data_IF_272341818443
#
_entry.id   IF_272341818443
#
_cell.length_a   1.000
_cell.length_b   1.000
_cell.length_c   1.000
_cell.angle_alpha   90.00
_cell.angle_beta   90.00
_cell.angle_gamma   90.00
#
_symmetry.space_group_name_H-M   'P 1'
#
loop_
_entity.id
_entity.type
_entity.pdbx_description
1 polymer ?
#
# COMPACT_ATOMS: atom_id res chain seq x y z
N UNK A 1 -10.56 7.18 -19.86
CA UNK A 1 -11.81 7.60 -18.87
C UNK A 1 -11.07 6.78 -17.56
N UNK A 2 -11.12 7.78 -16.41
CA UNK A 2 -11.37 7.29 -15.17
C UNK A 2 -12.34 7.04 -14.21
N UNK A 3 -12.74 6.19 -13.38
CA UNK A 3 -13.48 5.85 -11.97
C UNK A 3 -14.02 7.13 -11.69
N UNK A 4 -14.97 7.30 -11.30
CA UNK A 4 -15.53 9.05 -10.53
C UNK A 4 -14.80 8.92 -9.20
N UNK A 5 -15.39 7.90 -8.34
CA UNK A 5 -14.46 7.75 -7.02
C UNK A 5 -13.60 7.75 -7.20
N UNK A 6 -12.31 7.00 -7.93
CA UNK A 6 -10.57 7.77 -7.52
C UNK A 6 -10.25 9.04 -8.11
N UNK A 7 -11.32 9.64 -9.00
CA UNK A 7 -10.78 10.93 -9.65
C UNK A 7 -11.42 11.87 -8.19
N UNK A 8 -12.25 11.71 -7.64
CA UNK A 8 -12.90 12.28 -6.75
C UNK A 8 -11.61 12.55 -5.37
N UNK A 9 -11.39 11.59 -5.47
CA UNK A 9 -10.31 11.20 -3.63
C UNK A 9 -8.91 12.00 -3.99
N UNK A 10 -8.38 11.87 -5.82
CA UNK A 10 -7.18 12.22 -6.09
C UNK A 10 -7.11 14.00 -6.01
N UNK A 11 -8.48 14.44 -6.90
CA UNK A 11 -8.49 15.81 -7.59
C UNK A 11 -9.43 16.76 -5.96
N UNK A 12 -10.22 16.00 -5.48
CA UNK A 12 -10.52 17.43 -4.39
C UNK A 12 -10.10 17.96 -3.35
N UNK A 13 -10.61 18.82 -3.24
CA UNK A 13 -9.91 19.41 -1.75
C UNK A 13 -10.79 20.57 -1.13
N UNK A 14 -10.58 20.28 0.34
CA UNK A 14 -11.87 21.69 1.06
C UNK A 14 -10.90 22.69 2.11
N UNK A 15 -11.19 23.53 1.22
CA UNK A 15 -10.82 24.98 1.92
C UNK A 15 -10.68 24.57 3.93
N UNK A 16 -11.94 24.24 3.88
CA UNK A 16 -12.41 24.42 5.53
C UNK A 16 -11.20 23.10 6.19
N UNK A 17 -10.97 22.17 5.90
CA UNK A 17 -9.71 21.32 6.17
C UNK A 17 -8.69 21.47 6.93
N UNK A 18 -7.80 21.34 7.93
CA UNK A 18 -6.70 21.74 8.09
C UNK A 18 -5.75 20.80 6.84
N UNK A 19 -6.70 19.55 6.82
CA UNK A 19 -5.07 18.57 5.53
C UNK A 19 -5.21 18.52 4.04
N UNK A 20 -6.48 19.19 3.95
CA UNK A 20 -7.02 18.78 2.41
C UNK A 20 -7.07 20.26 1.58
N UNK A 21 -6.45 21.20 2.51
CA UNK A 21 -7.19 22.80 1.94
C UNK A 21 -6.78 22.59 0.13
N UNK A 22 -4.94 21.67 -0.13
CA UNK A 22 -4.49 21.53 -1.24
C UNK A 22 -5.36 19.55 -1.63
N UNK A 23 -5.95 19.67 -2.70
CA UNK A 23 -5.60 18.36 -3.19
C UNK A 23 -4.64 16.92 -2.95
N UNK A 24 -4.94 16.02 -2.82
CA UNK A 24 -3.82 14.76 -2.97
C UNK A 24 -3.12 15.09 -4.03
N UNK A 25 -3.30 15.32 -4.95
CA UNK A 25 -2.85 15.59 -6.81
C UNK A 25 -1.69 16.64 -6.53
N UNK A 26 -2.33 17.90 -6.10
CA UNK A 26 -1.75 19.37 -5.41
C UNK A 26 -0.30 18.62 -4.82
N UNK A 27 -0.67 18.14 -3.73
CA UNK A 27 0.11 17.81 -2.35
C UNK A 27 1.55 16.93 -3.19
N UNK A 28 1.06 15.89 -4.05
CA UNK A 28 1.69 15.10 -4.57
C UNK A 28 2.80 15.64 -5.38
N UNK A 29 2.30 16.16 -6.62
CA UNK A 29 3.09 16.62 -7.61
C UNK A 29 3.97 18.01 -6.89
N UNK A 30 3.42 18.61 -5.98
CA UNK A 30 4.42 19.62 -5.67
C UNK A 30 5.75 18.71 -4.95
N UNK A 31 5.48 17.72 -3.70
CA UNK A 31 6.33 17.29 -3.47
C UNK A 31 7.70 16.69 -4.47
N UNK A 32 6.58 16.02 -5.29
CA UNK A 32 7.67 15.25 -6.61
C UNK A 32 9.13 16.48 -7.09
N UNK A 33 8.00 17.55 -7.35
CA UNK A 33 9.09 18.85 -8.13
C UNK A 33 10.10 19.02 -7.26
N UNK A 34 9.60 19.26 -5.94
CA UNK A 34 10.62 19.59 -5.39
C UNK A 34 12.21 18.59 -5.17
N UNK A 35 11.69 17.18 -4.79
CA UNK A 35 12.77 16.74 -4.89
C UNK A 35 13.46 16.80 -6.07
N UNK A 36 12.63 16.04 -7.05
CA UNK A 36 13.31 16.53 -8.66
C UNK A 36 14.13 17.26 -8.34
N UNK A 37 14.24 18.55 -8.05
CA UNK A 37 14.99 19.96 -7.66
C UNK A 37 15.91 19.70 -7.14
N UNK A 38 15.65 19.21 -5.94
CA UNK A 38 16.55 18.95 -4.63
C UNK A 38 18.10 18.15 -5.01
N UNK A 39 17.77 16.83 -5.83
CA UNK A 39 18.19 15.91 -6.18
C UNK A 39 18.78 16.15 -8.04
N UNK A 40 18.68 17.18 -8.60
CA UNK A 40 19.39 17.46 -9.94
C UNK A 40 20.70 17.33 -9.98
N UNK A 41 20.80 16.39 -10.76
CA UNK A 41 22.13 16.23 -11.10
C UNK A 41 22.65 14.30 -10.52
N UNK A 42 21.90 13.59 -9.81
CA UNK A 42 21.48 12.35 -9.34
C UNK A 42 20.62 11.52 -10.53
N UNK A 43 20.84 10.14 -10.83
CA UNK A 43 19.90 9.53 -11.18
C UNK A 43 18.92 9.32 -10.70
N UNK A 44 17.48 9.79 -10.86
CA UNK A 44 16.23 9.81 -10.10
C UNK A 44 15.38 8.54 -10.66
N UNK A 45 15.27 7.88 -10.46
CA UNK A 45 13.94 7.38 -10.53
C UNK A 45 12.74 7.57 -9.29
N UNK A 46 11.07 6.70 -9.74
CA UNK A 46 9.95 7.25 -9.36
C UNK A 46 9.15 6.04 -9.27
N UNK A 47 9.18 5.45 -7.92
CA UNK A 47 8.22 4.09 -7.51
C UNK A 47 6.88 4.62 -7.07
N UNK A 48 5.84 4.53 -7.54
CA UNK A 48 4.32 4.56 -7.06
C UNK A 48 3.68 3.03 -6.92
N UNK A 49 3.34 2.99 -5.52
CA UNK A 49 3.12 1.53 -4.84
C UNK A 49 1.66 1.79 -4.34
N UNK A 50 0.54 0.78 -4.36
CA UNK A 50 -0.85 0.27 -3.99
C UNK A 50 -1.41 -0.93 -3.69
N UNK A 51 -2.16 -0.68 -3.01
CA UNK A 51 -2.62 -2.29 -2.63
C UNK A 51 -4.44 -2.17 -2.92
N UNK A 52 -5.37 -2.87 -3.11
CA UNK A 52 -6.66 -2.38 -3.71
C UNK A 52 -7.26 -0.89 -3.64
N UNK A 53 -8.12 -0.25 -2.99
CA UNK A 53 -8.41 1.00 -3.06
C UNK A 53 -7.05 1.68 -3.67
N UNK A 54 -5.89 1.77 -2.50
CA UNK A 54 -4.68 2.27 -2.87
C UNK A 54 -3.80 2.13 -4.15
N UNK A 55 -4.50 1.15 -5.10
CA UNK A 55 -3.93 0.54 -6.16
C UNK A 55 -3.62 1.15 -7.57
N UNK A 56 -5.15 1.87 -7.33
CA UNK A 56 -5.78 2.96 -8.48
C UNK A 56 -5.42 4.54 -8.49
N UNK A 57 -4.74 4.90 -7.38
CA UNK A 57 -3.73 6.26 -7.83
C UNK A 57 -2.57 5.96 -8.18
N UNK A 58 -1.91 4.95 -7.65
CA UNK A 58 -0.49 4.64 -8.28
C UNK A 58 -0.10 4.74 -9.79
N UNK A 59 -1.08 4.74 -10.69
CA UNK A 59 -1.67 4.00 -12.16
C UNK A 59 -1.70 6.04 -12.34
N UNK A 60 -3.11 6.45 -11.61
CA UNK A 60 -3.40 7.81 -12.03
C UNK A 60 -1.91 8.91 -11.89
N UNK A 61 -1.43 8.46 -10.40
CA UNK A 61 -0.37 9.18 -10.23
C UNK A 61 1.12 9.16 -11.05
N UNK A 62 1.46 8.19 -11.21
CA UNK A 62 2.74 7.57 -12.47
C UNK A 62 2.39 8.50 -14.08
N UNK A 63 1.29 8.76 -14.53
CA UNK A 63 0.25 8.98 -15.59
C UNK A 63 0.58 10.53 -15.68
N UNK A 64 0.01 11.14 -14.41
CA UNK A 64 -0.14 12.66 -14.06
C UNK A 64 1.21 13.23 -13.80
N UNK A 65 2.28 12.24 -13.55
CA UNK A 65 3.42 12.69 -13.48
C UNK A 65 4.29 12.79 -14.52
N UNK A 66 4.19 12.01 -15.44
CA UNK A 66 4.83 11.91 -16.97
C UNK A 66 3.97 13.02 -17.70
N UNK A 67 2.65 13.20 -17.50
CA UNK A 67 1.74 14.36 -18.65
C UNK A 67 2.12 15.32 -17.91
N UNK A 68 2.55 15.58 -16.78
CA UNK A 68 2.89 17.55 -16.10
C UNK A 68 4.38 17.38 -16.31
N UNK A 69 5.49 17.13 -16.95
CA UNK A 69 6.27 17.38 -17.91
C UNK A 69 8.28 16.60 -16.57
N UNK A 70 7.19 15.22 -15.94
CA UNK A 70 8.63 15.00 -15.25
C UNK A 70 9.15 13.43 -16.42
N UNK A 71 9.05 13.37 -17.43
CA UNK A 71 9.11 12.40 -18.66
C UNK A 71 10.72 12.28 -17.90
N UNK A 72 11.53 13.05 -17.89
CA UNK A 72 12.83 12.67 -17.62
C UNK A 72 13.30 11.64 -16.58
N UNK A 73 12.60 11.56 -15.62
CA UNK A 73 12.50 10.23 -14.66
C UNK A 73 11.91 9.13 -15.03
N UNK A 74 12.52 8.16 -14.75
CA UNK A 74 11.93 6.50 -15.20
C UNK A 74 10.90 6.59 -13.79
N UNK A 75 9.69 6.26 -14.40
CA UNK A 75 8.31 6.28 -13.54
C UNK A 75 7.89 4.65 -13.28
N UNK A 76 7.55 4.15 -12.41
CA UNK A 76 7.14 2.69 -12.61
C UNK A 76 6.03 2.83 -11.24
N UNK A 77 4.94 1.95 -11.39
CA UNK A 77 3.91 2.10 -10.95
C UNK A 77 3.64 0.51 -10.64
N UNK A 78 3.78 -0.07 -9.76
CA UNK A 78 3.95 -1.51 -8.96
C UNK A 78 2.47 -1.65 -7.99
N UNK A 79 1.76 -2.42 -8.38
CA UNK A 79 0.61 -2.74 -7.61
C UNK A 79 0.10 -3.86 -7.28
N UNK A 80 -0.85 -4.29 -6.04
CA UNK A 80 -1.13 -5.47 -5.55
C UNK A 80 -2.46 -5.45 -5.61
N UNK A 81 -3.17 -6.23 -6.75
CA UNK A 81 -4.46 -6.59 -6.23
C UNK A 81 -4.78 -7.46 -6.90
N UNK A 82 -6.32 -8.56 -6.34
CA UNK A 82 -6.98 -9.60 -6.64
C UNK A 82 -7.21 -9.86 -7.95
N UNK A 83 -7.64 -8.63 -8.77
CA UNK A 83 -8.04 -8.51 -10.46
C UNK A 83 -7.54 -7.22 -10.75
N UNK A 84 -6.42 -7.75 -11.95
CA UNK A 84 -6.02 -6.85 -12.56
C UNK A 84 -6.63 -5.48 -13.70
N UNK A 85 -7.68 -6.10 -13.99
CA UNK A 85 -8.39 -5.25 -15.05
C UNK A 85 -9.62 -4.10 -14.45
N UNK A 86 -8.65 -3.17 -14.37
CA UNK A 86 -8.71 -1.74 -13.82
C UNK A 86 -9.70 -1.21 -14.68
N UNK A 87 -9.54 -1.32 -16.20
CA UNK A 87 -10.31 -0.73 -17.20
C UNK A 87 -9.33 0.74 -17.52
N UNK A 88 -8.25 0.96 -16.89
CA UNK A 88 -6.96 1.83 -17.26
C UNK A 88 -6.18 1.45 -18.56
N UNK A 89 -6.58 2.46 -19.45
CA UNK A 89 -5.32 2.04 -21.11
C UNK A 89 -3.65 2.49 -20.78
N UNK A 90 -3.71 1.67 -20.26
CA UNK A 90 -1.76 1.97 -19.72
C UNK A 90 -1.31 0.25 -20.03
N UNK A 91 -0.23 0.21 -21.05
CA UNK A 91 0.39 -0.80 -21.05
C UNK A 91 1.29 -1.15 -19.82
N UNK A 92 0.72 -3.07 -19.62
CA UNK A 92 0.78 -3.56 -18.38
C UNK A 92 1.40 -4.82 -18.12
N UNK A 93 2.46 -5.15 -17.38
CA UNK A 93 2.85 -6.38 -17.06
C UNK A 93 2.28 -6.94 -16.13
N UNK A 94 2.15 -7.77 -16.14
CA UNK A 94 0.82 -8.72 -15.16
C UNK A 94 1.67 -9.67 -14.75
N UNK A 95 2.03 -9.65 -12.87
CA UNK A 95 2.32 -10.80 -12.91
C UNK A 95 1.72 -11.61 -12.28
N UNK A 96 0.86 -12.84 -12.66
CA UNK A 96 -0.24 -13.35 -12.25
C UNK A 96 0.40 -14.69 -10.96
N UNK A 97 0.28 -14.42 -10.19
CA UNK A 97 0.53 -15.51 -8.54
C UNK A 97 -0.63 -16.60 -8.03
N UNK A 98 -0.56 -17.48 -7.66
CA UNK A 98 -1.81 -18.74 -7.48
C UNK A 98 -1.46 -18.52 -5.91
N UNK A 99 -2.23 -18.48 -5.00
CA UNK A 99 -1.86 -18.20 -3.55
C UNK A 99 -2.38 -19.61 -2.57
N UNK A 100 -2.47 -20.83 -3.94
CA UNK A 100 -3.04 -22.09 -3.38
C UNK A 100 -1.91 -23.18 -3.59
N UNK A 101 -0.54 -22.51 -4.07
CA UNK A 101 0.72 -22.79 -4.02
C UNK A 101 1.23 -22.91 -2.73
N UNK A 102 0.98 -22.32 -1.42
CA UNK A 102 1.76 -21.94 -0.77
C UNK A 102 0.86 -22.86 0.01
N UNK A 103 1.86 -24.00 1.04
CA UNK A 103 1.13 -24.61 1.78
C UNK A 103 0.99 -24.34 3.31
N UNK A 104 1.41 -23.10 3.48
CA UNK A 104 1.23 -22.81 4.85
C UNK A 104 -0.58 -21.60 4.76
N UNK A 105 -0.91 -21.78 3.35
CA UNK A 105 -2.08 -20.70 3.29
C UNK A 105 -3.10 -21.51 3.52
N UNK A 106 -4.17 -21.45 4.46
CA UNK A 106 -5.63 -22.11 4.52
C UNK A 106 -6.54 -22.04 2.88
N UNK A 107 -7.35 -22.90 2.35
CA UNK A 107 -7.74 -23.04 1.41
C UNK A 107 -9.31 -21.95 1.68
N UNK A 108 -9.21 -20.48 1.97
CA UNK A 108 -10.38 -20.21 1.99
C UNK A 108 -11.40 -20.03 0.91
N UNK A 109 -12.69 -19.60 1.54
CA UNK A 109 -13.67 -19.34 -0.03
C UNK A 109 -13.70 -17.80 0.47
N UNK A 110 -13.71 -16.98 1.80
CA UNK A 110 -13.17 -15.62 2.36
C UNK A 110 -12.36 -14.34 1.20
N UNK A 111 -13.17 -13.63 0.37
CA UNK A 111 -12.74 -12.91 -0.58
C UNK A 111 -11.52 -11.55 0.01
N UNK A 112 -11.85 -11.44 1.75
CA UNK A 112 -10.78 -10.75 2.08
C UNK A 112 -9.48 -11.45 2.59
N UNK A 113 -9.49 -12.81 2.46
CA UNK A 113 -8.05 -13.71 2.35
C UNK A 113 -7.38 -13.66 1.31
N UNK A 114 -8.28 -13.54 -0.09
CA UNK A 114 -7.49 -13.62 -1.07
C UNK A 114 -6.68 -12.09 -1.80
N UNK A 115 -7.87 -11.05 -1.08
CA UNK A 115 -7.44 -9.84 -0.77
C UNK A 115 -6.32 -9.35 -0.23
N UNK A 116 -5.62 -10.24 0.83
CA UNK A 116 -4.89 -9.71 1.96
C UNK A 116 -3.62 -9.36 1.52
N UNK A 117 -2.91 -8.21 1.67
CA UNK A 117 -1.31 -7.66 1.39
C UNK A 117 -0.64 -8.62 1.35
N UNK A 118 -0.53 -8.71 2.94
CA UNK A 118 0.52 -9.59 3.27
C UNK A 118 0.71 -11.31 2.56
N UNK A 119 -0.71 -11.61 2.15
CA UNK A 119 -0.94 -13.12 2.35
C UNK A 119 -0.52 -12.87 0.63
N UNK A 120 -0.61 -11.71 -0.36
CA UNK A 120 -0.09 -11.70 -1.83
C UNK A 120 1.48 -11.65 -1.91
N UNK A 121 2.05 -11.12 -0.62
CA UNK A 121 3.81 -10.64 -0.90
C UNK A 121 4.40 -11.98 -0.49
N UNK A 122 3.58 -12.60 0.43
CA UNK A 122 4.04 -13.79 0.83
C UNK A 122 4.26 -14.95 -0.39
N UNK A 123 2.90 -14.98 -0.81
CA UNK A 123 2.99 -15.93 -2.61
C UNK A 123 3.98 -15.17 -3.36
N UNK A 124 4.04 -13.63 -3.15
CA UNK A 124 4.93 -13.31 -4.46
C UNK A 124 6.45 -13.64 -3.87
N UNK A 125 6.74 -14.04 -2.98
CA UNK A 125 8.18 -14.22 -2.65
C UNK A 125 8.70 -15.70 -2.75
N UNK A 126 7.62 -16.36 -2.41
CA UNK A 126 7.27 -17.99 -2.97
C UNK A 126 7.22 -18.48 -4.69
N UNK A 127 6.47 -17.36 -5.36
CA UNK A 127 6.46 -17.92 -6.16
C UNK A 127 7.57 -17.88 -7.69
N UNK A 128 7.34 -19.54 -7.59
CA UNK A 128 8.21 -19.76 -8.80
C UNK A 128 7.71 -20.29 -10.28
N UNK A 129 6.40 -19.17 -10.39
CA UNK A 129 5.68 -20.12 -11.65
C UNK A 129 4.80 -21.66 -11.14
N UNK A 130 3.74 -21.23 -12.22
CA UNK A 130 2.62 -22.47 -12.20
C UNK A 130 3.18 -24.15 -12.02
N UNK A 131 4.55 -24.10 -13.33
CA UNK A 131 4.99 -25.50 -12.89
C UNK A 131 5.65 -25.82 -12.30
N UNK A 132 6.23 -24.71 -11.00
CA UNK A 132 7.68 -24.98 -10.37
C UNK A 132 6.76 -24.77 -8.70
N UNK A 133 7.74 -25.59 -7.68
CA UNK A 133 7.21 -25.41 -6.50
C UNK A 133 7.55 -24.14 -6.00
N UNK A 134 6.52 -24.27 -4.77
CA UNK A 134 6.71 -22.97 -4.00
C UNK A 134 7.60 -22.98 -3.02
N UNK A 135 8.57 -22.17 -3.16
CA UNK A 135 9.86 -21.77 -2.72
C UNK A 135 10.37 -20.51 -2.08
N UNK A 136 10.42 -20.02 -0.92
CA UNK A 136 10.40 -18.25 -0.16
C UNK A 136 11.82 -18.52 -0.96
N UNK A 137 12.03 -17.29 -1.87
CA UNK A 137 13.68 -17.13 -2.49
C UNK A 137 14.02 -15.99 -1.58
N UNK A 138 13.67 -15.02 -0.77
CA UNK A 138 13.93 -13.97 0.32
C UNK A 138 13.09 -14.63 1.69
N UNK A 139 14.33 -14.54 2.80
CA UNK A 139 13.53 -14.69 4.02
C UNK A 139 12.56 -13.81 4.79
N UNK A 140 10.83 -13.98 4.87
CA UNK A 140 10.22 -13.68 5.37
C UNK A 140 9.45 -14.24 6.32
N UNK A 141 9.21 -13.70 7.38
CA UNK A 141 7.84 -13.94 8.28
C UNK A 141 6.76 -14.15 7.96
N UNK A 142 6.61 -15.39 8.02
CA UNK A 142 5.10 -16.06 7.46
C UNK A 142 4.12 -15.04 8.38
N UNK A 143 4.02 -15.05 9.72
CA UNK A 143 2.78 -14.58 10.58
C UNK A 143 2.94 -13.39 10.03
N UNK A 144 3.18 -12.40 9.71
CA UNK A 144 3.03 -11.20 8.53
C UNK A 144 1.64 -11.26 7.81
N UNK A 145 1.96 -12.49 7.44
CA UNK A 145 0.19 -13.11 6.42
C UNK A 145 -0.95 -12.91 7.62
N UNK A 146 -0.93 -13.06 9.07
CA UNK A 146 -2.63 -13.11 9.60
C UNK A 146 -1.89 -11.44 10.19
N UNK A 147 -1.31 -10.39 10.23
CA UNK A 147 -1.14 -9.31 10.99
C UNK A 147 -2.63 -8.50 10.54
N UNK A 148 -3.71 -8.58 9.90
CA UNK A 148 -4.68 -8.03 9.85
C UNK A 148 -5.95 -9.04 9.02
N UNK A 149 -5.68 -10.49 9.47
CA UNK A 149 -6.67 -11.46 9.02
C UNK A 149 -5.83 -12.73 9.50
N UNK A 150 -7.10 -13.74 9.10
CA UNK A 150 -7.16 -15.63 9.56
C UNK A 150 -6.54 -16.02 8.84
N UNK A 151 -5.26 -15.74 8.06
CA UNK A 151 -5.89 -16.20 6.70
C UNK A 151 -4.42 -18.08 6.87
N UNK A 152 -3.83 -17.52 8.15
CA UNK A 152 -2.80 -18.71 7.98
C UNK A 152 -3.42 -20.14 8.56
N UNK A 153 -2.81 -21.52 7.95
CA UNK A 153 -3.06 -22.81 8.45
C UNK A 153 -3.26 -22.78 10.20
N UNK A 154 -3.65 -23.17 10.39
CA UNK A 154 -4.12 -23.29 12.47
C UNK A 154 -2.78 -24.04 12.91
N UNK A 155 -2.43 -25.26 12.47
CA UNK A 155 -1.07 -25.44 12.32
C UNK A 155 0.24 -24.78 13.08
N UNK A 156 0.17 -23.85 12.32
CA UNK A 156 1.43 -22.73 12.68
C UNK A 156 1.04 -21.90 13.46
N UNK A 157 -0.28 -22.04 14.24
CA UNK A 157 -0.09 -21.71 15.72
C UNK A 157 0.37 -19.77 15.56
N UNK A 158 -0.01 -18.93 14.82
CA UNK A 158 -0.34 -17.96 14.51
C UNK A 158 -1.83 -16.95 15.04
N UNK A 159 -1.40 -16.03 15.77
CA UNK A 159 -2.70 -15.56 16.42
C UNK A 159 -3.36 -14.86 15.26
N UNK A 160 -4.42 -14.61 15.06
CA UNK A 160 -5.07 -14.16 13.78
C UNK A 160 -5.49 -12.30 14.13
N UNK A 161 -5.51 -11.82 13.18
CA UNK A 161 -5.26 -10.24 12.89
C UNK A 161 -4.44 -9.78 14.69
N UNK A 162 -3.44 -10.16 14.47
CA UNK A 162 -2.47 -10.16 15.81
C UNK A 162 -2.34 -8.16 15.68
N UNK A 163 -2.37 -7.54 14.87
CA UNK A 163 -1.54 -6.25 14.94
C UNK A 163 -2.63 -5.14 15.65
N UNK A 164 -2.34 -4.72 16.56
CA UNK A 164 -2.70 -3.85 17.37
C UNK A 164 -2.05 -3.45 18.40
N UNK A 165 -2.05 -1.94 18.74
CA UNK A 165 -1.15 -0.92 19.50
C UNK A 165 -1.15 -2.01 20.41
N UNK A 166 -0.28 -2.11 21.63
CA UNK A 166 -0.34 -2.76 23.00
C UNK A 166 -1.63 -1.72 23.94
N UNK A 167 -2.21 -2.48 24.15
CA UNK A 167 -3.32 -2.24 24.94
C UNK A 167 -4.41 -1.21 24.71
N UNK A 168 -4.31 -1.00 23.49
CA UNK A 168 -4.97 -0.55 21.99
C UNK A 168 -5.02 0.62 21.75
N UNK A 169 -3.34 1.57 22.78
CA UNK A 169 -3.14 2.67 22.37
C UNK A 169 -3.23 3.31 23.94
N UNK A 170 -3.72 2.50 24.95
CA UNK A 170 -3.98 3.07 26.54
C UNK A 170 -2.90 3.10 27.46
N UNK A 171 -2.69 4.10 27.75
CA UNK A 171 -1.43 4.04 28.72
C UNK A 171 -1.63 4.54 30.45
N UNK A 172 -1.12 4.41 31.48
CA UNK A 172 -1.42 4.52 33.10
C UNK A 172 -0.45 5.86 33.11
N UNK A 173 -1.52 6.96 33.27
CA UNK A 173 -0.53 8.39 33.99
C UNK A 173 0.16 8.41 34.82
N UNK A 174 0.66 9.39 35.00
CA UNK A 174 1.30 9.59 36.91
C UNK A 174 -0.13 9.47 37.71
N UNK A 175 -1.21 9.98 37.47
CA UNK A 175 -2.07 9.21 38.49
C UNK A 175 -2.75 8.45 38.81
N UNK A 176 -2.27 7.93 37.93
CA UNK A 176 -2.85 6.32 37.99
C UNK A 176 -3.68 5.99 36.77
N UNK A 177 -4.59 6.92 36.00
CA UNK A 177 -5.69 6.32 35.14
C UNK A 177 -5.35 5.94 33.76
N UNK A 178 -6.17 5.15 33.29
CA UNK A 178 -5.94 4.80 32.36
C UNK A 178 -6.44 5.93 31.20
N UNK A 179 -5.51 6.67 30.37
CA UNK A 179 -5.70 7.44 29.51
C UNK A 179 -5.23 7.05 27.81
N UNK A 180 -5.68 7.47 26.94
CA UNK A 180 -5.09 7.10 25.50
C UNK A 180 -3.98 7.69 25.55
N UNK A 181 -3.25 7.05 24.72
CA UNK A 181 -2.16 7.82 24.23
C UNK A 181 -2.36 8.43 23.43
N UNK A 182 -2.09 9.62 23.18
CA UNK A 182 -2.48 10.87 21.69
C UNK A 182 -1.60 9.74 20.92
N UNK A 183 -2.74 10.01 19.41
CA UNK A 183 -2.56 9.14 18.30
C UNK A 183 -1.24 9.55 17.66
N UNK A 184 -0.12 10.68 17.39
CA UNK A 184 0.38 11.08 17.30
C UNK A 184 1.73 11.75 18.12
N UNK A 185 2.74 11.48 18.60
CA UNK A 185 3.98 12.38 18.73
C UNK A 185 3.96 13.62 17.80
N UNK A 186 4.14 14.97 18.24
CA UNK A 186 3.71 15.84 17.17
C UNK A 186 4.47 16.24 16.01
N UNK A 187 5.74 15.31 16.14
CA UNK A 187 6.17 15.09 14.98
C UNK A 187 5.88 14.03 13.76
N UNK A 188 4.73 13.49 14.13
CA UNK A 188 4.20 12.38 12.90
C UNK A 188 2.77 12.88 12.70
N UNK A 189 2.43 14.02 13.04
CA UNK A 189 1.48 14.99 12.60
C UNK A 189 1.67 14.78 11.08
N UNK A 190 0.52 14.56 9.58
CA UNK A 190 1.13 14.84 7.95
C UNK A 190 0.55 16.33 8.30
N UNK A 191 2.51 17.13 7.80
CA UNK A 191 2.02 18.50 7.39
C UNK A 191 1.73 18.35 6.34
N UNK A 192 0.63 19.02 6.24
CA UNK A 192 0.31 19.84 4.25
C UNK A 192 1.54 20.54 3.67
N UNK A 193 1.61 19.91 2.91
CA UNK A 193 2.40 20.79 2.22
C UNK A 193 1.50 21.81 1.20
N UNK A 194 1.73 23.34 1.25
CA UNK A 194 1.12 24.09 1.24
C UNK A 194 1.98 25.33 0.09
#
# INVERSE_FOLDING_TARGET
MVMKGWFTIYTSDDPRSPFTKLSARTQFLTKIKELVEQYKGEELSLTITGHSLGACLPILSAFDVVENGLWMIPVAAIMFVPNPDTGLPVHRYKLVIDNRKSSSLRDSKNPSDWHNLQGMLHVGVGWNGADRDFELKVKRSIALVNKSGDYLKEELLVPPSWWVEKNKGMELDESGEWVLTPPFDDDNIPVPEF
#
